data_IF_605079779667
#
_entry.id   IF_605079779667
#
_cell.length_a   1.000
_cell.length_b   1.000
_cell.length_c   1.000
_cell.angle_alpha   90.00
_cell.angle_beta   90.00
_cell.angle_gamma   90.00
#
_symmetry.space_group_name_H-M   'P 1'
#
loop_
_entity.id
_entity.type
_entity.pdbx_description
1 polymer ?
#
# COMPACT_ATOMS: atom_id res chain seq x y z
N UNK A 1 42.78 -4.05 76.99
CA UNK A 1 41.53 -4.07 77.72
C UNK A 1 40.42 -4.80 76.93
N UNK A 2 39.90 -5.59 77.15
CA UNK A 2 38.26 -6.06 76.27
C UNK A 2 37.90 -5.30 77.23
N UNK A 3 36.55 -4.72 76.67
CA UNK A 3 35.02 -4.83 76.85
C UNK A 3 33.89 -5.17 75.84
N UNK A 4 33.41 -6.49 75.35
CA UNK A 4 32.32 -6.82 74.89
C UNK A 4 30.93 -6.44 75.48
N UNK A 5 29.81 -5.92 74.98
CA UNK A 5 28.55 -5.82 74.93
C UNK A 5 28.07 -7.42 74.69
N UNK A 6 27.19 -8.45 75.23
CA UNK A 6 26.60 -9.51 74.76
C UNK A 6 25.71 -8.48 73.63
N UNK A 7 25.96 -8.72 72.12
CA UNK A 7 25.23 -9.38 71.85
C UNK A 7 24.09 -10.06 71.57
N UNK A 8 22.83 -10.39 72.40
CA UNK A 8 21.72 -11.00 72.39
C UNK A 8 20.95 -10.68 70.94
N UNK A 9 21.10 -12.15 69.99
CA UNK A 9 20.04 -12.14 69.42
C UNK A 9 18.98 -12.28 69.70
N UNK A 10 18.08 -10.93 69.16
CA UNK A 10 16.39 -10.82 69.92
C UNK A 10 15.49 -11.20 68.48
N UNK A 11 16.12 -11.11 67.65
CA UNK A 11 15.63 -11.38 66.48
C UNK A 11 15.86 -12.76 65.54
N UNK A 12 14.94 -14.05 66.52
CA UNK A 12 14.91 -15.47 65.98
C UNK A 12 13.58 -15.45 65.25
N UNK A 13 14.15 -15.54 64.30
CA UNK A 13 13.16 -16.27 62.91
C UNK A 13 12.90 -17.79 62.94
N UNK A 14 11.09 -18.07 63.29
CA UNK A 14 10.93 -19.25 63.59
C UNK A 14 11.62 -20.04 62.14
N UNK A 15 12.10 -21.45 63.19
CA UNK A 15 12.34 -22.87 61.73
C UNK A 15 11.51 -23.01 60.42
N UNK A 16 12.11 -22.48 59.66
CA UNK A 16 11.08 -22.87 58.45
C UNK A 16 10.31 -21.67 57.86
N UNK A 17 10.31 -20.68 58.20
CA UNK A 17 9.71 -19.31 57.80
C UNK A 17 10.19 -18.94 56.26
N UNK A 18 11.20 -19.04 55.71
CA UNK A 18 11.85 -19.07 54.36
C UNK A 18 11.48 -19.87 53.33
N UNK A 19 11.61 -21.27 53.78
CA UNK A 19 11.44 -22.75 53.24
C UNK A 19 10.20 -22.63 52.04
N UNK A 20 9.13 -22.07 51.88
CA UNK A 20 8.42 -22.12 51.18
C UNK A 20 7.61 -20.60 50.41
N UNK A 21 8.88 -19.65 50.83
CA UNK A 21 8.60 -18.40 49.96
C UNK A 21 8.77 -18.32 48.88
N UNK A 22 10.13 -18.96 48.20
CA UNK A 22 10.06 -19.12 46.90
C UNK A 22 9.12 -19.78 45.81
N UNK A 23 8.47 -20.70 46.03
CA UNK A 23 7.45 -21.71 45.68
C UNK A 23 6.27 -20.39 45.91
N UNK A 24 6.25 -19.98 46.87
CA UNK A 24 4.72 -18.97 46.81
C UNK A 24 5.24 -18.00 46.01
N UNK A 25 5.60 -17.63 45.61
CA UNK A 25 6.35 -16.38 44.15
C UNK A 25 6.10 -16.84 42.86
N UNK A 26 6.64 -18.25 42.46
CA UNK A 26 6.34 -18.95 41.68
C UNK A 26 5.12 -19.21 41.42
N UNK A 27 4.05 -19.79 42.47
CA UNK A 27 2.99 -19.99 42.27
C UNK A 27 2.01 -18.74 41.87
N UNK A 28 2.40 -17.33 42.19
CA UNK A 28 1.71 -16.32 41.78
C UNK A 28 2.08 -16.03 40.76
N UNK A 29 3.71 -16.16 39.91
CA UNK A 29 3.78 -15.77 38.83
C UNK A 29 3.18 -16.70 37.44
N UNK A 30 2.89 -18.21 37.67
CA UNK A 30 2.38 -18.92 37.00
C UNK A 30 1.09 -18.50 36.58
N UNK A 31 -0.14 -17.80 37.63
CA UNK A 31 -1.31 -18.27 37.52
C UNK A 31 -2.21 -17.18 36.09
N UNK A 32 -1.07 -16.26 35.92
CA UNK A 32 -1.00 -15.50 34.90
C UNK A 32 -1.56 -15.74 32.96
N UNK A 33 -2.28 -16.63 33.49
CA UNK A 33 -2.80 -17.56 32.16
C UNK A 33 -3.13 -16.06 31.02
N UNK A 34 -2.25 -16.16 30.07
CA UNK A 34 -2.58 -15.12 29.04
C UNK A 34 -3.45 -16.51 27.74
N UNK A 35 -4.83 -16.07 28.29
CA UNK A 35 -5.92 -16.83 27.36
C UNK A 35 -6.42 -16.44 26.42
N UNK A 36 -5.58 -15.28 25.52
CA UNK A 36 -5.87 -14.35 24.33
C UNK A 36 -5.48 -15.23 23.27
N UNK A 37 -4.03 -15.76 23.62
CA UNK A 37 -3.47 -16.16 22.58
C UNK A 37 -4.19 -17.34 21.79
N UNK A 38 -4.71 -18.37 22.62
CA UNK A 38 -5.37 -19.53 22.12
C UNK A 38 -6.33 -19.05 21.36
N UNK A 39 -7.60 -18.34 21.29
CA UNK A 39 -8.14 -17.73 20.53
C UNK A 39 -7.56 -17.37 19.56
N UNK A 40 -6.91 -16.26 18.68
CA UNK A 40 -6.46 -16.47 17.84
C UNK A 40 -4.90 -17.03 16.87
N UNK A 41 -4.72 -17.59 17.77
CA UNK A 41 -4.13 -19.03 17.29
C UNK A 41 -4.92 -19.96 16.30
N UNK A 42 -6.43 -20.06 16.47
CA UNK A 42 -6.92 -21.00 15.83
C UNK A 42 -7.14 -19.80 14.21
N UNK A 43 -7.62 -18.95 13.90
CA UNK A 43 -7.67 -18.36 12.84
C UNK A 43 -6.19 -17.75 12.50
N UNK A 44 -5.16 -17.61 12.95
CA UNK A 44 -4.46 -17.46 12.17
C UNK A 44 -3.74 -18.58 10.90
N UNK A 45 -4.35 -19.89 11.15
CA UNK A 45 -3.75 -20.62 10.18
C UNK A 45 -4.83 -20.38 9.40
N UNK A 46 -5.60 -20.20 9.08
CA UNK A 46 -6.42 -19.51 7.84
C UNK A 46 -6.20 -18.38 7.33
N UNK A 47 -5.78 -17.72 8.55
CA UNK A 47 -5.18 -15.61 7.90
C UNK A 47 -3.78 -15.93 7.07
N UNK A 48 -2.68 -16.99 7.76
CA UNK A 48 -1.43 -17.00 7.04
C UNK A 48 -2.10 -17.90 5.71
N UNK A 49 -2.94 -18.82 5.24
CA UNK A 49 -3.73 -19.35 4.21
C UNK A 49 -3.94 -18.40 3.04
N UNK A 50 -4.87 -17.45 3.58
CA UNK A 50 -5.88 -16.88 2.73
C UNK A 50 -4.67 -15.65 2.06
N UNK A 51 -3.59 -14.97 3.35
CA UNK A 51 -2.65 -13.99 2.82
C UNK A 51 -1.43 -14.26 1.70
N UNK A 52 -1.28 -15.95 2.07
CA UNK A 52 -0.28 -16.26 1.67
C UNK A 52 -1.31 -16.53 -0.30
N UNK A 53 -2.48 -17.18 -0.29
CA UNK A 53 -3.20 -17.20 -1.38
C UNK A 53 -3.27 -15.45 -2.34
N UNK A 54 -3.56 -14.30 -1.39
CA UNK A 54 -3.38 -13.48 -2.34
C UNK A 54 -2.23 -12.89 -2.71
N UNK A 55 -1.20 -12.92 -1.45
CA UNK A 55 0.09 -12.64 -2.40
C UNK A 55 0.49 -13.86 -3.43
N UNK A 56 0.27 -14.55 -3.45
CA UNK A 56 0.33 -16.05 -4.69
C UNK A 56 -0.32 -15.27 -5.94
N UNK A 57 -1.45 -14.66 -5.84
CA UNK A 57 -2.24 -14.29 -7.09
C UNK A 57 -2.45 -12.60 -7.08
N UNK A 58 -2.24 -11.42 -6.34
CA UNK A 58 -1.60 -10.46 -6.64
C UNK A 58 -0.47 -10.26 -7.42
N UNK A 59 -0.69 -9.78 -8.59
CA UNK A 59 0.74 -10.21 -9.65
C UNK A 59 1.08 -8.59 -9.03
N UNK A 60 2.52 -9.04 -8.50
CA UNK A 60 3.18 -7.96 -7.90
C UNK A 60 3.22 -6.79 -9.24
N UNK A 61 2.05 -5.67 -9.45
CA UNK A 61 2.98 -4.28 -10.31
C UNK A 61 3.73 -3.77 -9.97
N UNK A 62 5.08 -4.18 -10.11
CA UNK A 62 6.67 -2.63 -9.92
C UNK A 62 5.57 -1.71 -10.44
N UNK A 63 5.02 -0.69 -9.45
CA UNK A 63 4.65 0.48 -9.58
C UNK A 63 5.84 1.04 -10.92
N UNK A 64 5.63 1.11 -12.15
CA UNK A 64 6.75 1.87 -12.91
C UNK A 64 6.20 3.10 -12.35
N UNK A 65 7.19 3.89 -11.76
CA UNK A 65 6.62 5.52 -11.13
C UNK A 65 6.44 6.11 -12.44
N UNK A 66 6.44 5.87 -13.69
CA UNK A 66 6.07 6.45 -14.96
C UNK A 66 4.65 6.04 -15.10
N UNK A 67 4.37 5.27 -15.24
CA UNK A 67 2.77 4.69 -15.24
C UNK A 67 2.05 5.80 -14.60
N UNK A 68 2.41 6.05 -13.21
CA UNK A 68 1.29 7.32 -11.82
C UNK A 68 2.23 8.11 -12.68
N UNK A 69 3.09 8.84 -12.77
CA UNK A 69 3.22 9.94 -13.20
C UNK A 69 2.50 10.06 -14.74
N UNK A 70 2.83 9.38 -15.63
CA UNK A 70 1.56 9.70 -17.03
C UNK A 70 -0.31 9.93 -16.56
N UNK A 71 -0.15 9.19 -15.87
CA UNK A 71 -1.88 9.46 -15.26
C UNK A 71 -2.21 10.58 -14.71
N UNK A 72 -0.97 11.22 -13.80
CA UNK A 72 -1.35 12.41 -12.96
C UNK A 72 -0.85 13.70 -14.12
N UNK A 73 -0.28 13.24 -15.16
CA UNK A 73 0.35 14.33 -16.27
C UNK A 73 -0.92 14.46 -17.25
N UNK A 74 -2.03 13.57 -17.36
CA UNK A 74 -2.54 13.91 -18.48
C UNK A 74 -4.02 14.32 -17.59
N UNK A 75 -4.07 13.92 -16.16
CA UNK A 75 -5.36 14.97 -15.43
C UNK A 75 -4.52 16.23 -15.41
N UNK A 76 -3.42 16.41 -15.15
CA UNK A 76 -3.24 17.99 -14.94
C UNK A 76 -3.10 18.98 -16.36
N UNK A 77 -2.93 17.92 -17.07
CA UNK A 77 -3.08 18.93 -19.52
C UNK A 77 -4.26 19.36 -19.16
N UNK A 78 -5.66 18.09 -19.09
CA UNK A 78 -6.93 18.28 -18.56
C UNK A 78 -7.42 19.69 -17.99
N UNK A 79 -6.97 19.77 -16.94
CA UNK A 79 -7.23 20.98 -15.70
C UNK A 79 -6.69 22.02 -16.53
N UNK A 80 -5.92 22.11 -17.30
CA UNK A 80 -5.09 23.21 -17.72
C UNK A 80 -5.69 23.89 -19.16
N UNK A 81 -6.23 22.95 -19.68
CA UNK A 81 -7.47 23.44 -20.64
C UNK A 81 -8.55 23.73 -20.73
N UNK A 82 -9.21 23.04 -19.19
CA UNK A 82 -10.20 23.76 -18.59
C UNK A 82 -10.35 24.47 -18.54
N UNK A 83 -9.55 25.11 -17.41
CA UNK A 83 -8.65 26.78 -17.11
C UNK A 83 -8.63 27.93 -17.64
N UNK A 84 -8.70 27.26 -19.24
CA UNK A 84 -8.94 28.35 -20.50
C UNK A 84 -7.24 28.92 -20.20
N UNK A 85 -6.70 28.39 -19.36
CA UNK A 85 -5.20 28.58 -19.17
C UNK A 85 -4.07 28.06 -20.54
N UNK A 86 -4.39 26.97 -21.23
CA UNK A 86 -3.89 26.16 -22.95
C UNK A 86 -4.93 26.39 -23.36
N UNK A 87 -4.86 27.32 -24.28
CA UNK A 87 -5.36 27.46 -26.13
C UNK A 87 -4.62 26.46 -26.70
N UNK A 88 -5.52 25.97 -27.74
CA UNK A 88 -5.52 25.14 -28.71
C UNK A 88 -3.98 25.85 -29.93
N UNK A 89 -4.06 27.27 -29.64
CA UNK A 89 -3.04 28.05 -30.30
C UNK A 89 -2.00 27.84 -29.64
N UNK A 90 -1.70 28.05 -27.89
CA UNK A 90 -0.75 28.17 -27.50
C UNK A 90 0.09 26.86 -27.28
N UNK A 91 -0.49 25.33 -27.16
CA UNK A 91 -0.66 24.49 -27.68
C UNK A 91 0.26 23.78 -28.96
N UNK A 92 -0.11 25.02 -29.88
CA UNK A 92 0.42 24.28 -30.90
C UNK A 92 2.12 25.31 -31.16
N UNK A 93 2.25 26.42 -30.56
CA UNK A 93 3.20 27.29 -30.49
C UNK A 93 4.04 26.67 -29.92
N UNK A 94 3.92 25.59 -29.24
CA UNK A 94 5.04 25.07 -28.35
C UNK A 94 5.53 24.27 -28.91
N UNK A 95 5.28 23.46 -30.20
CA UNK A 95 5.65 22.12 -31.02
C UNK A 95 6.33 23.17 -31.67
N UNK A 96 7.92 22.27 -32.06
CA UNK A 96 8.87 22.62 -33.36
C UNK A 96 8.32 22.54 -34.24
N UNK A 97 7.37 21.96 -35.29
CA UNK A 97 6.97 22.18 -36.39
C UNK A 97 5.26 21.90 -36.23
N UNK A 98 4.54 22.89 -36.24
CA UNK A 98 2.77 22.79 -36.50
C UNK A 98 2.35 21.85 -37.74
N UNK A 99 3.11 21.96 -38.78
CA UNK A 99 2.45 21.91 -40.17
C UNK A 99 2.17 20.68 -40.53
N UNK A 100 3.22 19.38 -39.91
CA UNK A 100 3.76 18.06 -39.77
C UNK A 100 3.06 17.43 -39.10
N UNK A 101 2.43 17.73 -38.05
CA UNK A 101 1.42 17.23 -36.69
C UNK A 101 0.31 17.63 -37.73
N UNK A 102 -0.09 18.73 -37.80
CA UNK A 102 -1.70 18.67 -39.22
C UNK A 102 -1.85 17.88 -40.37
N UNK A 103 -0.80 17.87 -40.86
CA UNK A 103 -0.51 16.85 -41.91
C UNK A 103 -0.60 15.44 -41.39
N UNK A 104 0.05 14.64 -40.35
CA UNK A 104 -0.69 13.49 -40.17
C UNK A 104 -1.69 13.44 -39.08
N UNK A 105 -2.52 14.21 -38.69
CA UNK A 105 -3.65 14.15 -38.10
C UNK A 105 -4.55 13.93 -39.41
N UNK A 106 -4.40 15.04 -40.26
CA UNK A 106 -5.29 15.00 -41.79
C UNK A 106 -5.22 14.06 -42.18
N UNK A 107 -4.10 13.23 -42.31
CA UNK A 107 -3.68 11.88 -43.04
C UNK A 107 -4.60 10.49 -42.20
N UNK A 108 -4.51 10.95 -41.18
CA UNK A 108 -4.99 9.36 -40.10
C UNK A 108 -6.59 9.32 -40.25
N UNK A 109 -7.16 10.88 -40.44
CA UNK A 109 -8.60 11.03 -40.70
C UNK A 109 -9.54 10.28 -42.08
N UNK A 110 -8.54 10.65 -42.93
CA UNK A 110 -8.61 10.15 -44.09
C UNK A 110 -8.22 9.12 -44.52
N UNK A 111 -7.70 8.67 -44.05
CA UNK A 111 -7.37 6.99 -44.37
C UNK A 111 -8.66 5.97 -43.80
N UNK A 112 -8.85 6.49 -43.05
CA UNK A 112 -10.39 5.99 -42.20
C UNK A 112 -11.70 6.03 -43.60
N UNK A 113 -11.82 7.44 -44.52
CA UNK A 113 -12.20 7.33 -45.54
C UNK A 113 -12.24 6.73 -46.51
N UNK A 114 -11.41 6.29 -47.06
CA UNK A 114 -10.71 5.86 -48.27
C UNK A 114 -11.18 4.50 -48.18
N UNK A 115 -11.40 3.58 -47.27
CA UNK A 115 -11.96 2.39 -47.40
C UNK A 115 -13.28 2.03 -47.38
N UNK A 116 -13.77 3.52 -47.28
CA UNK A 116 -15.55 3.79 -47.14
C UNK A 116 -15.81 4.18 -48.95
N UNK A 117 -15.57 2.72 -49.68
CA UNK A 117 -15.65 3.16 -51.26
C UNK A 117 -16.73 3.85 -51.95
N UNK A 118 -16.46 4.86 -52.43
CA UNK A 118 -16.90 6.16 -53.14
C UNK A 118 -18.01 4.91 -54.80
N UNK A 119 -18.14 3.51 -54.21
CA UNK A 119 -18.92 3.74 -55.74
C UNK A 119 -20.99 3.22 -55.61
N UNK A 120 -20.74 3.73 -54.00
CA UNK A 120 -22.60 3.77 -54.13
C UNK A 120 -23.18 4.96 -53.98
N UNK A 121 -22.45 6.44 -53.92
CA UNK A 121 -23.40 7.78 -53.80
C UNK A 121 -23.50 7.79 -55.27
N UNK A 122 -23.44 7.88 -56.49
CA UNK A 122 -23.58 7.99 -57.84
C UNK A 122 -25.10 8.18 -58.14
N UNK A 123 -25.58 7.05 -57.94
CA UNK A 123 -26.91 5.99 -58.41
C UNK A 123 -28.07 6.90 -57.49
N UNK A 124 -28.15 7.56 -56.85
CA UNK A 124 -28.83 8.21 -55.90
C UNK A 124 -29.88 8.98 -56.24
N UNK A 125 -29.03 10.29 -57.17
CA UNK A 125 -29.65 11.41 -57.85
C UNK A 125 -30.26 11.52 -59.23
N UNK A 126 -31.38 11.28 -59.89
CA UNK A 126 -32.02 11.22 -60.55
C UNK A 126 -33.43 11.58 -60.09
#
# INVERSE_FOLDING_TARGET
MKEKFPKRDIFKVPEGYFDGLPDKILERSQNEKKTVFLDIVKYAAAAVLVIGLIYFITPFEQSNEQSLQVFLMDEEIEFYIESDFWKAEDILALVDNPDELLDEILAEEWSVYEEIDLDDWDETWF
#
